data_IF_016607113898
#
_entry.id   IF_016607113898
#
_cell.length_a   1.000
_cell.length_b   1.000
_cell.length_c   1.000
_cell.angle_alpha   90.00
_cell.angle_beta   90.00
_cell.angle_gamma   90.00
#
_symmetry.space_group_name_H-M   'P 1'
#
loop_
_entity.id
_entity.type
_entity.pdbx_description
1 polymer ?
#
# COMPACT_ATOMS: atom_id res chain seq x y z
N UNK A 1 -34.03 33.67 14.98
CA UNK A 1 -33.87 32.82 13.89
C UNK A 1 -32.62 32.23 13.67
N UNK A 2 -31.98 32.24 14.66
CA UNK A 2 -30.81 31.50 14.60
C UNK A 2 -30.68 29.89 15.27
N UNK A 3 -32.07 29.40 15.72
CA UNK A 3 -32.67 28.43 16.40
C UNK A 3 -32.88 27.20 15.01
N UNK A 4 -33.63 27.80 14.17
CA UNK A 4 -33.71 27.01 13.04
C UNK A 4 -32.55 26.52 12.16
N UNK A 5 -31.63 27.10 11.95
CA UNK A 5 -30.47 26.50 11.66
C UNK A 5 -29.23 25.88 12.12
N UNK A 6 -29.22 26.06 13.64
CA UNK A 6 -28.37 25.04 14.54
C UNK A 6 -29.89 23.85 14.53
N UNK A 7 -30.94 23.42 14.11
CA UNK A 7 -31.54 22.59 13.82
C UNK A 7 -31.51 21.69 13.10
N UNK A 8 -31.41 22.43 11.89
CA UNK A 8 -30.93 22.03 10.22
C UNK A 8 -30.06 20.88 10.21
N UNK A 9 -28.68 22.32 10.89
CA UNK A 9 -27.35 21.70 10.95
C UNK A 9 -27.08 20.33 11.86
N UNK A 10 -27.91 19.95 12.95
CA UNK A 10 -28.31 18.61 13.95
C UNK A 10 -28.78 17.46 12.79
N UNK A 11 -29.85 17.61 12.21
CA UNK A 11 -30.45 16.69 11.19
C UNK A 11 -29.62 16.69 10.32
N UNK A 12 -28.89 17.09 9.33
CA UNK A 12 -27.85 17.21 8.78
C UNK A 12 -26.71 15.98 9.10
N UNK A 13 -26.26 16.39 10.35
CA UNK A 13 -25.03 15.42 11.13
C UNK A 13 -25.82 13.95 11.17
N UNK A 14 -26.76 13.91 11.76
CA UNK A 14 -27.44 13.02 12.31
C UNK A 14 -27.34 11.70 10.69
N UNK A 15 -28.39 12.31 9.81
CA UNK A 15 -28.43 11.84 8.63
C UNK A 15 -26.83 11.20 8.14
N UNK A 16 -25.99 12.33 8.02
CA UNK A 16 -24.55 11.81 7.39
C UNK A 16 -23.80 10.44 8.50
N UNK A 17 -24.08 10.44 9.56
CA UNK A 17 -23.76 9.42 10.27
C UNK A 17 -24.37 8.73 10.03
N UNK A 18 -25.87 8.19 10.09
CA UNK A 18 -26.62 6.91 9.78
C UNK A 18 -26.28 6.72 8.33
N UNK A 19 -25.87 7.46 7.67
CA UNK A 19 -25.36 6.97 6.01
C UNK A 19 -24.29 6.33 6.54
N UNK A 20 -22.90 6.80 7.03
CA UNK A 20 -21.54 6.65 7.04
C UNK A 20 -21.82 5.14 7.99
N UNK A 21 -22.48 4.73 9.19
CA UNK A 21 -22.84 4.16 9.67
C UNK A 21 -23.42 2.50 8.27
N UNK A 22 -24.35 3.01 7.76
CA UNK A 22 -24.77 2.02 6.56
C UNK A 22 -23.76 1.34 5.38
N UNK A 23 -22.90 2.38 5.15
CA UNK A 23 -22.00 2.39 4.19
C UNK A 23 -20.88 1.10 4.91
N UNK A 24 -20.59 1.36 6.51
CA UNK A 24 -19.36 0.09 7.35
C UNK A 24 -20.37 -0.73 7.31
N UNK A 25 -21.82 -0.91 7.56
CA UNK A 25 -22.00 -2.51 7.24
C UNK A 25 -21.67 -2.86 6.09
N UNK A 26 -22.34 -2.00 4.95
CA UNK A 26 -22.17 -2.66 3.44
C UNK A 26 -20.87 -3.40 3.01
N UNK A 27 -19.58 -2.45 3.61
CA UNK A 27 -18.32 -2.98 3.12
C UNK A 27 -17.98 -4.42 4.32
N UNK A 28 -18.56 -4.24 5.74
CA UNK A 28 -18.13 -5.88 6.09
C UNK A 28 -18.93 -6.65 5.45
N UNK A 29 -20.26 -6.68 4.91
CA UNK A 29 -21.12 -7.83 3.94
C UNK A 29 -20.15 -8.13 2.93
N UNK A 30 -19.18 -6.97 1.78
CA UNK A 30 -18.67 -7.36 1.12
C UNK A 30 -17.20 -8.60 1.38
N UNK A 31 -16.83 -7.71 2.79
CA UNK A 31 -15.85 -8.48 2.83
C UNK A 31 -16.05 -9.68 3.13
N UNK A 32 -16.82 -10.19 3.71
CA UNK A 32 -17.08 -11.09 4.19
C UNK A 32 -17.64 -12.20 2.85
N UNK A 33 -18.49 -11.70 2.22
CA UNK A 33 -18.76 -12.03 0.67
C UNK A 33 -17.21 -12.45 -0.15
N UNK A 34 -16.06 -11.79 -0.59
CA UNK A 34 -14.99 -12.16 -0.05
C UNK A 34 -13.97 -13.24 -0.01
N UNK A 35 -14.40 -13.29 1.11
CA UNK A 35 -14.09 -14.42 2.23
C UNK A 35 -14.97 -15.68 2.30
N UNK A 36 -15.92 -16.04 1.69
CA UNK A 36 -16.81 -16.74 0.95
C UNK A 36 -16.16 -17.38 -0.42
N UNK A 37 -16.30 -16.33 -1.21
CA UNK A 37 -15.48 -16.67 -2.45
C UNK A 37 -14.30 -17.26 -2.84
N UNK A 38 -13.05 -16.83 -1.88
CA UNK A 38 -11.54 -17.34 -1.94
C UNK A 38 -11.89 -18.33 -0.96
N UNK A 39 -12.49 -18.64 -0.26
CA UNK A 39 -12.37 -20.18 0.57
C UNK A 39 -13.38 -21.25 -0.53
N UNK A 40 -14.10 -20.95 -1.38
CA UNK A 40 -14.50 -21.97 -2.35
C UNK A 40 -13.33 -21.85 -3.41
N UNK A 41 -12.49 -20.63 -3.98
CA UNK A 41 -11.58 -21.33 -4.79
C UNK A 41 -10.86 -22.15 -4.33
N UNK A 42 -10.64 -22.27 -3.11
CA UNK A 42 -8.93 -22.84 -2.47
C UNK A 42 -9.91 -24.39 -2.80
N UNK A 43 -11.25 -24.36 -2.16
CA UNK A 43 -11.86 -25.87 -2.02
C UNK A 43 -11.54 -26.43 -3.43
N UNK A 44 -12.58 -25.38 -4.53
CA UNK A 44 -12.22 -25.66 -6.08
C UNK A 44 -10.44 -26.67 -6.15
N UNK A 45 -9.80 -25.72 -6.12
CA UNK A 45 -8.57 -26.19 -6.44
C UNK A 45 -8.22 -27.53 -5.74
N UNK A 46 -8.59 -27.67 -4.68
CA UNK A 46 -8.30 -28.82 -3.78
C UNK A 46 -8.97 -30.14 -4.40
N UNK A 47 -9.86 -30.47 -5.40
CA UNK A 47 -11.06 -31.16 -6.00
C UNK A 47 -10.63 -31.47 -7.30
N UNK A 48 -10.30 -30.18 -8.28
CA UNK A 48 -10.16 -29.80 -9.40
C UNK A 48 -8.71 -30.26 -9.63
N UNK A 49 -7.97 -30.07 -8.79
CA UNK A 49 -6.37 -30.86 -9.43
C UNK A 49 -6.20 -32.19 -8.93
N UNK A 50 -6.67 -33.26 -10.62
CA UNK A 50 -6.09 -34.79 -10.23
C UNK A 50 -4.83 -34.87 -10.24
N UNK A 51 -4.00 -34.19 -9.51
CA UNK A 51 -2.50 -34.29 -9.50
C UNK A 51 -1.91 -34.70 -8.40
N UNK A 52 -2.23 -34.39 -7.24
CA UNK A 52 -1.96 -34.33 -5.60
C UNK A 52 -1.81 -35.86 -5.08
N UNK A 53 -2.22 -37.49 -6.12
CA UNK A 53 -2.21 -38.33 -5.68
C UNK A 53 -0.82 -39.19 -6.48
N UNK A 54 -0.41 -39.01 -7.23
CA UNK A 54 0.55 -39.78 -7.71
C UNK A 54 2.27 -39.50 -7.65
N UNK A 55 2.78 -38.72 -6.97
CA UNK A 55 4.17 -38.11 -7.17
C UNK A 55 5.08 -39.55 -5.81
N UNK A 56 5.34 -40.50 -6.43
CA UNK A 56 6.37 -41.23 -6.37
C UNK A 56 7.30 -40.79 -5.83
N UNK A 57 8.17 -41.21 -4.53
CA UNK A 57 9.30 -40.12 -3.71
C UNK A 57 10.54 -40.96 -4.34
N UNK A 58 10.92 -40.84 -5.64
CA UNK A 58 11.77 -41.62 -6.60
C UNK A 58 12.47 -40.88 -7.02
N UNK A 59 13.73 -40.72 -7.53
CA UNK A 59 14.58 -40.42 -8.99
C UNK A 59 14.72 -38.37 -8.96
N UNK A 60 15.97 -38.11 -9.00
CA UNK A 60 17.41 -38.60 -9.42
C UNK A 60 18.20 -37.34 -8.79
N UNK A 61 19.23 -37.95 -8.20
CA UNK A 61 20.50 -37.38 -7.92
C UNK A 61 21.41 -36.77 -9.55
N UNK A 62 20.97 -35.53 -9.75
CA UNK A 62 22.50 -34.86 -11.18
C UNK A 62 22.85 -34.08 -10.60
N UNK A 63 24.11 -34.47 -10.54
CA UNK A 63 25.15 -33.93 -10.25
C UNK A 63 25.47 -32.64 -11.50
N UNK A 64 25.62 -31.20 -11.39
CA UNK A 64 26.41 -30.07 -12.29
C UNK A 64 27.05 -29.31 -11.59
N UNK A 65 28.26 -29.43 -11.64
CA UNK A 65 29.54 -28.32 -12.59
C UNK A 65 29.52 -27.42 -11.57
N UNK A 66 30.27 -26.80 -10.71
CA UNK A 66 30.50 -25.19 -10.49
C UNK A 66 31.48 -24.74 -11.50
N UNK A 67 30.82 -23.62 -12.18
CA UNK A 67 31.30 -22.60 -12.54
C UNK A 67 31.71 -21.73 -11.71
N UNK A 68 32.69 -20.78 -12.44
CA UNK A 68 34.07 -19.66 -11.63
C UNK A 68 33.71 -19.19 -10.56
N UNK A 69 33.98 -18.60 -9.36
CA UNK A 69 33.26 -17.53 -8.44
C UNK A 69 33.53 -16.29 -8.98
N UNK A 70 32.29 -15.41 -9.01
CA UNK A 70 32.54 -13.98 -8.70
C UNK A 70 32.84 -13.77 -7.67
N UNK A 71 32.84 -12.43 -6.79
CA UNK A 71 33.64 -12.31 -5.52
C UNK A 71 32.17 -12.14 -4.80
N UNK A 72 31.82 -13.20 -3.69
CA UNK A 72 30.66 -12.95 -3.48
C UNK A 72 30.96 -12.27 -2.08
N UNK A 73 30.29 -11.22 -1.87
CA UNK A 73 30.40 -9.82 -0.48
C UNK A 73 30.19 -10.87 0.54
N UNK A 74 30.98 -10.44 1.34
CA UNK A 74 30.89 -11.16 2.32
C UNK A 74 29.34 -10.34 3.38
N UNK A 75 28.63 -11.84 3.87
CA UNK A 75 27.43 -11.71 4.11
C UNK A 75 27.23 -11.21 5.55
N UNK A 76 27.50 -9.98 5.38
CA UNK A 76 26.53 -9.69 6.96
C UNK A 76 25.06 -9.99 7.37
N UNK A 77 25.46 -10.72 8.28
CA UNK A 77 24.51 -11.93 8.76
C UNK A 77 23.52 -11.17 9.22
N UNK A 78 22.47 -10.34 8.31
CA UNK A 78 21.43 -9.49 8.51
C UNK A 78 20.60 -9.73 7.36
N UNK A 79 19.24 -8.76 7.51
CA UNK A 79 18.67 -8.23 6.07
C UNK A 79 19.58 -7.22 5.25
N UNK A 80 18.77 -7.46 4.15
CA UNK A 80 19.46 -6.46 2.96
C UNK A 80 18.95 -5.09 3.85
N UNK A 81 20.04 -4.31 3.44
CA UNK A 81 19.39 -2.60 3.67
C UNK A 81 18.28 -2.13 2.81
N UNK A 82 17.66 -1.34 4.03
CA UNK A 82 16.12 -0.88 3.26
C UNK A 82 16.54 -0.54 1.74
N UNK A 83 17.63 0.29 1.54
CA UNK A 83 17.71 1.25 0.40
C UNK A 83 18.38 0.45 -0.78
N UNK A 84 18.89 -1.02 -0.83
CA UNK A 84 18.80 -2.33 -1.52
C UNK A 84 17.63 -2.86 -1.80
N UNK A 85 16.70 -3.19 -0.79
CA UNK A 85 15.43 -3.46 -1.17
C UNK A 85 14.56 -2.67 -1.96
N UNK A 86 14.41 -0.96 -1.44
CA UNK A 86 13.86 -0.41 -1.94
C UNK A 86 14.15 0.13 -4.28
N UNK A 87 15.66 -0.18 -3.72
CA UNK A 87 15.74 -0.42 -5.22
C UNK A 87 15.66 -1.16 -6.52
N UNK A 88 15.62 -2.50 -5.58
CA UNK A 88 15.62 -3.84 -6.38
C UNK A 88 13.68 -4.11 -6.69
N UNK A 89 12.73 -3.59 -5.50
CA UNK A 89 11.42 -3.49 -5.37
C UNK A 89 10.70 -2.82 -6.59
N UNK A 90 11.87 -1.35 -6.88
CA UNK A 90 11.44 0.00 -8.00
C UNK A 90 11.73 -0.88 -9.37
N UNK A 91 12.88 -1.49 -9.36
CA UNK A 91 13.12 -2.19 -10.70
C UNK A 91 12.16 -3.52 -11.26
N UNK A 92 11.80 -4.45 -10.19
CA UNK A 92 10.33 -5.41 -10.49
C UNK A 92 9.35 -4.59 -10.47
N UNK A 93 8.76 -3.68 -9.98
CA UNK A 93 7.55 -2.81 -10.41
C UNK A 93 7.62 -2.35 -11.77
N UNK A 94 8.89 -1.62 -11.78
CA UNK A 94 9.08 -1.05 -13.22
C UNK A 94 9.00 -2.29 -14.28
N UNK A 95 9.62 -3.26 -14.31
CA UNK A 95 9.59 -4.43 -14.94
C UNK A 95 8.36 -5.19 -15.59
N UNK A 96 7.21 -4.91 -14.45
CA UNK A 96 5.99 -5.75 -15.19
C UNK A 96 4.51 -4.27 -15.25
N UNK A 97 5.10 -3.29 -15.09
CA UNK A 97 4.48 -1.99 -15.25
C UNK A 97 3.08 -1.65 -14.79
N UNK A 98 3.26 -2.62 -13.56
CA UNK A 98 1.87 -2.61 -12.61
C UNK A 98 2.03 -2.05 -10.97
N UNK A 99 1.10 -1.85 -10.83
CA UNK A 99 1.76 -1.58 -9.21
C UNK A 99 1.30 -3.16 -8.08
N UNK A 100 2.36 -3.72 -7.56
CA UNK A 100 3.10 -4.89 -7.22
C UNK A 100 2.38 -5.26 -5.58
N UNK A 101 1.32 -5.89 -5.04
CA UNK A 101 1.39 -6.46 -4.04
C UNK A 101 2.37 -7.09 -2.89
N UNK A 102 2.73 -6.89 -1.62
CA UNK A 102 3.87 -6.94 -0.84
C UNK A 102 3.59 -8.61 -1.01
N UNK A 103 2.94 -9.54 -1.11
CA UNK A 103 2.83 -11.04 -1.50
C UNK A 103 3.20 -11.21 -2.59
N UNK A 104 3.43 -10.35 -3.43
CA UNK A 104 3.82 -10.85 -5.05
C UNK A 104 5.48 -10.17 -5.03
N UNK A 105 5.70 -9.61 -4.62
CA UNK A 105 7.25 -8.51 -4.75
C UNK A 105 7.74 -9.60 -4.06
N UNK A 106 7.84 -10.01 -2.34
CA UNK A 106 8.54 -10.66 -1.70
C UNK A 106 9.14 -11.76 -2.34
N UNK A 107 8.82 -12.76 -2.53
CA UNK A 107 9.17 -13.47 -4.02
C UNK A 107 10.05 -13.42 -4.96
N UNK A 108 9.75 -12.40 -5.71
CA UNK A 108 10.74 -11.95 -7.02
C UNK A 108 11.72 -11.31 -6.36
N UNK A 109 11.89 -10.09 -5.15
CA UNK A 109 12.91 -9.80 -4.32
C UNK A 109 13.90 -10.82 -3.63
N UNK A 110 12.84 -12.11 -2.78
CA UNK A 110 14.02 -13.06 -2.66
C UNK A 110 14.86 -14.13 -3.96
N UNK A 111 14.31 -14.02 -4.83
CA UNK A 111 14.59 -15.05 -6.13
C UNK A 111 16.06 -13.55 -6.93
N UNK A 112 15.74 -12.48 -6.18
CA UNK A 112 17.11 -11.61 -6.77
C UNK A 112 18.04 -11.37 -5.94
N UNK A 113 17.82 -12.83 -4.92
CA UNK A 113 18.87 -12.54 -3.75
C UNK A 113 18.66 -11.96 -2.70
N UNK A 114 17.71 -10.73 -2.54
CA UNK A 114 17.75 -10.08 -1.28
C UNK A 114 17.22 -10.76 0.21
N UNK A 115 17.68 -11.02 1.14
CA UNK A 115 17.80 -11.27 2.24
C UNK A 115 16.85 -10.58 3.31
N UNK A 116 15.31 -11.20 3.24
CA UNK A 116 14.57 -10.62 4.39
C UNK A 116 14.11 -11.58 5.01
N UNK A 117 14.45 -11.39 6.51
CA UNK A 117 14.34 -12.26 7.90
C UNK A 117 14.02 -12.11 8.61
N UNK A 118 12.58 -12.77 9.66
CA UNK A 118 12.09 -12.11 10.90
C UNK A 118 10.81 -13.05 11.27
N UNK A 119 10.14 -12.37 12.12
CA UNK A 119 8.80 -13.70 12.49
C UNK A 119 7.90 -13.96 11.49
N UNK A 120 7.82 -12.51 10.70
CA UNK A 120 7.37 -12.16 9.60
C UNK A 120 8.13 -11.26 8.46
N UNK A 121 8.56 -12.32 7.68
CA UNK A 121 9.38 -11.76 6.69
C UNK A 121 8.49 -10.30 5.60
N UNK A 122 7.46 -10.86 5.40
CA UNK A 122 6.80 -9.94 4.61
C UNK A 122 6.38 -8.54 5.37
N UNK A 123 5.70 -8.18 6.50
CA UNK A 123 5.62 -7.77 7.18
C UNK A 123 7.19 -6.97 7.66
N UNK A 124 8.12 -7.18 7.20
CA UNK A 124 9.40 -7.02 7.61
C UNK A 124 9.57 -5.97 6.98
N UNK A 125 9.40 -6.87 5.03
CA UNK A 125 9.47 -6.23 3.84
C UNK A 125 8.56 -4.73 3.85
N UNK A 126 7.27 -4.84 4.42
CA UNK A 126 6.37 -4.02 4.36
C UNK A 126 7.28 -2.60 4.95
N UNK A 127 7.65 -2.51 6.55
CA UNK A 127 8.33 -1.75 7.36
C UNK A 127 9.24 -0.81 6.34
N UNK A 128 10.33 -1.93 5.88
CA UNK A 128 11.16 -1.49 4.86
C UNK A 128 10.51 -0.54 3.83
N UNK A 129 10.31 -0.69 2.66
CA UNK A 129 9.31 0.06 2.13
C UNK A 129 8.48 1.39 2.35
N UNK A 130 7.88 1.10 3.69
CA UNK A 130 7.24 2.04 4.26
C UNK A 130 8.37 3.95 4.86
N UNK A 131 9.39 2.82 5.30
CA UNK A 131 10.43 4.16 5.34
C UNK A 131 11.32 4.54 4.24
N UNK A 132 11.17 4.00 2.66
CA UNK A 132 11.16 4.62 1.95
C UNK A 132 10.62 5.16 0.89
N UNK A 133 9.46 6.06 1.35
CA UNK A 133 8.71 6.63 0.64
C UNK A 133 8.57 7.60 -0.68
N UNK A 134 10.38 7.82 -0.43
CA UNK A 134 10.88 9.07 -1.25
C UNK A 134 10.64 8.31 -2.32
N UNK A 135 11.14 6.99 -2.55
CA UNK A 135 11.23 6.00 -3.58
C UNK A 135 9.93 4.87 -4.50
N UNK A 136 9.28 4.47 -3.24
CA UNK A 136 8.37 3.88 -3.16
C UNK A 136 7.10 4.34 -2.50
N UNK A 137 5.71 4.53 -3.27
CA UNK A 137 4.48 4.59 -2.26
C UNK A 137 3.60 3.78 -2.41
N UNK A 138 2.66 3.49 -1.68
CA UNK A 138 1.38 2.50 -1.48
C UNK A 138 0.13 3.16 -2.03
N UNK A 139 0.05 2.56 -2.93
CA UNK A 139 -1.14 3.64 -4.16
C UNK A 139 -2.57 2.91 -3.27
N UNK A 140 -3.26 3.87 -3.34
CA UNK A 140 -4.94 3.46 -2.74
C UNK A 140 -5.67 2.08 -3.35
N UNK A 141 -5.92 1.17 -2.77
CA UNK A 141 -6.28 -0.18 -3.60
C UNK A 141 -5.51 -0.93 -4.15
N UNK A 142 -3.85 -0.14 -4.53
CA UNK A 142 -3.51 -1.18 -5.23
C UNK A 142 -1.94 -1.38 -4.50
N UNK A 143 -0.88 -1.82 -4.84
CA UNK A 143 0.35 -2.64 -4.37
C UNK A 143 1.08 -1.09 -4.30
N UNK A 144 2.70 -1.78 -4.35
CA UNK A 144 3.63 -0.70 -4.30
C UNK A 144 3.76 0.34 -5.58
N UNK A 145 4.11 1.34 -5.51
CA UNK A 145 4.39 2.21 -7.01
C UNK A 145 5.59 3.06 -6.93
N UNK A 146 7.01 3.06 -7.48
CA UNK A 146 7.46 4.70 -7.68
C UNK A 146 6.96 5.61 -7.74
N UNK A 147 7.15 6.28 -6.59
CA UNK A 147 6.92 7.52 -6.10
C UNK A 147 7.49 9.04 -6.61
N UNK A 148 8.07 8.68 -8.02
CA UNK A 148 8.42 9.48 -9.01
C UNK A 148 8.07 9.69 -10.29
N UNK A 149 7.05 8.76 -10.56
CA UNK A 149 6.36 8.19 -11.59
C UNK A 149 4.54 7.81 -11.76
N UNK A 150 4.24 8.66 -12.60
CA UNK A 150 2.38 8.86 -12.77
C UNK A 150 2.06 7.56 -13.18
N UNK A 151 0.61 6.80 -12.60
CA UNK A 151 0.48 5.95 -12.86
C UNK A 151 -0.84 6.18 -13.06
N UNK A 152 -1.74 6.44 -14.07
CA UNK A 152 -2.85 6.54 -14.17
C UNK A 152 -4.12 5.62 -14.37
N UNK A 153 -3.48 4.52 -14.65
CA UNK A 153 -4.87 3.13 -14.16
C UNK A 153 -4.77 3.39 -12.60
N UNK A 154 -3.79 3.11 -11.72
CA UNK A 154 -3.87 3.22 -10.50
C UNK A 154 -4.27 4.45 -9.60
N UNK A 155 -4.86 5.79 -10.60
CA UNK A 155 -4.98 6.98 -10.28
C UNK A 155 -4.13 7.34 -9.51
N UNK A 156 -2.94 7.17 -9.46
CA UNK A 156 -1.72 8.20 -8.70
C UNK A 156 -0.69 9.36 -9.66
N UNK A 157 -1.09 10.30 -8.84
CA UNK A 157 -0.22 11.35 -9.85
C UNK A 157 0.91 11.69 -8.22
N UNK A 158 2.04 11.93 -8.71
CA UNK A 158 3.03 12.81 -7.62
C UNK A 158 3.01 13.78 -7.27
N UNK A 159 2.53 14.71 -8.48
CA UNK A 159 2.21 16.44 -7.52
C UNK A 159 1.58 16.29 -6.88
N UNK A 160 0.22 15.64 -7.15
CA UNK A 160 -1.05 15.91 -6.28
C UNK A 160 -0.83 15.02 -4.63
N UNK A 161 0.16 13.90 -4.52
CA UNK A 161 0.46 13.63 -3.68
C UNK A 161 1.54 14.48 -2.66
N UNK A 162 2.91 14.94 -3.20
CA UNK A 162 3.21 16.26 -2.39
C UNK A 162 2.90 17.25 -1.83
N UNK A 163 1.42 17.79 -2.47
CA UNK A 163 1.00 18.56 -1.88
C UNK A 163 0.17 18.13 -0.56
N UNK A 164 -0.81 17.26 -0.94
CA UNK A 164 -1.22 16.79 0.69
C UNK A 164 -0.05 16.70 1.90
N UNK A 165 1.65 16.11 1.38
CA UNK A 165 1.99 16.05 2.56
C UNK A 165 2.59 17.05 2.83
N UNK A 166 2.58 18.32 2.07
CA UNK A 166 3.03 19.45 2.53
C UNK A 166 2.00 20.31 3.65
N UNK A 167 0.68 19.89 3.05
CA UNK A 167 -0.81 20.69 3.91
C UNK A 167 -0.47 19.56 5.12
N UNK A 168 -0.30 18.62 5.10
CA UNK A 168 -0.14 17.77 6.62
C UNK A 168 0.48 17.73 6.99
N UNK A 169 2.19 18.11 7.05
CA UNK A 169 3.39 18.47 7.71
C UNK A 169 3.33 19.66 8.27
N UNK A 170 2.69 20.63 7.77
CA UNK A 170 2.54 22.42 8.39
C UNK A 170 1.81 22.38 9.31
N UNK A 171 2.69 22.75 10.38
CA UNK A 171 2.79 22.78 11.53
C UNK A 171 1.41 23.92 12.34
N UNK A 172 0.76 23.09 12.68
CA UNK A 172 -0.98 23.66 12.89
C UNK A 172 -1.01 25.04 13.23
N UNK A 173 0.25 25.69 14.15
CA UNK A 173 0.29 27.40 14.11
C UNK A 173 0.07 28.25 13.34
N UNK A 174 0.50 27.30 11.80
CA UNK A 174 0.52 28.21 10.58
C UNK A 174 -0.88 28.60 10.07
N UNK A 175 -2.18 27.48 10.31
CA UNK A 175 -3.03 27.27 9.44
C UNK A 175 -4.36 27.76 10.61
N UNK A 176 -3.80 28.10 11.51
CA UNK A 176 -5.00 28.77 12.65
C UNK A 176 -4.24 30.35 13.07
N UNK A 177 -3.72 31.02 12.02
CA UNK A 177 -3.80 32.37 12.35
C UNK A 177 -4.67 33.13 12.00
N UNK A 178 -5.45 33.36 13.07
CA UNK A 178 -6.57 34.59 12.56
C UNK A 178 -6.50 36.29 12.29
N UNK A 179 -5.01 36.51 12.11
CA UNK A 179 -4.89 37.58 11.91
C UNK A 179 -4.86 37.68 9.85
N UNK A 180 -5.24 36.87 9.69
CA UNK A 180 -4.84 36.32 7.60
C UNK A 180 -6.42 37.59 7.51
N UNK A 181 -5.94 38.87 6.76
CA UNK A 181 -6.44 39.98 6.87
C UNK A 181 -8.06 39.90 5.73
N UNK A 182 -7.87 38.31 5.71
CA UNK A 182 -9.19 37.99 4.29
C UNK A 182 -10.56 38.63 4.71
N UNK A 183 -10.76 38.88 6.05
CA UNK A 183 -11.73 39.03 6.58
C UNK A 183 -12.34 41.00 7.26
N UNK A 184 -11.39 41.25 6.78
CA UNK A 184 -11.41 43.05 6.83
C UNK A 184 -11.80 43.75 6.32
N UNK A 185 -12.81 43.42 4.93
CA UNK A 185 -13.14 44.46 4.03
C UNK A 185 -14.87 44.12 4.16
N UNK A 186 -15.90 43.37 5.35
CA UNK A 186 -17.01 43.45 5.07
C UNK A 186 -17.70 44.49 5.81
N UNK A 187 -16.93 45.69 6.51
CA UNK A 187 -17.84 46.61 7.68
C UNK A 187 -17.77 47.53 7.25
N UNK A 188 -17.12 48.26 5.84
CA UNK A 188 -16.88 49.64 5.91
C UNK A 188 -17.83 50.13 4.56
N UNK A 189 -18.87 49.06 4.17
CA UNK A 189 -20.23 49.84 2.91
C UNK A 189 -21.09 49.82 3.68
N UNK A 190 -21.26 50.11 5.00
CA UNK A 190 -22.76 51.02 5.24
C UNK A 190 -22.58 52.24 6.46
N UNK A 191 -22.32 53.31 4.90
CA UNK A 191 -22.61 54.57 5.48
C UNK A 191 -23.81 55.04 4.66
#
# INVERSE_FOLDING_TARGET
MTDQALQNAKAQREQLLAERLKLHERIARLDNEIGDADRFIEDWHRYASPESHAADPESAAGQNKPEPSVDTPKKTTGNSRKEDVASAAREVILERGIPMLRNDLYPLLVERGMTIEGRDPQMVLSTMLWRMRDQLVRVKGGGYWPADIANAEAGYDPNQSREIDNILNKPVEEVLDPESDVYRDASENAG
#
